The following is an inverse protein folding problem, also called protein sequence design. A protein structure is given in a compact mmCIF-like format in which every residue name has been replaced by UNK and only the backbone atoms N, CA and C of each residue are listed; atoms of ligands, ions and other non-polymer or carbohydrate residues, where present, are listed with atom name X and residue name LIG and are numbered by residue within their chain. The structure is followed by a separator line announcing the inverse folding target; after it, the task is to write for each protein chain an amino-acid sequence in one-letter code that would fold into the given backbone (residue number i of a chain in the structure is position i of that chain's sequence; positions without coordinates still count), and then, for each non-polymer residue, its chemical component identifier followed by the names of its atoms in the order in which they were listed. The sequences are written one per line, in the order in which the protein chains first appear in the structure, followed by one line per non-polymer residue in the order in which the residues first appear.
data_IF_559275334576
#
_entry.id   IF_559275334576
#
_cell.length_a   1.000
_cell.length_b   1.000
_cell.length_c   1.000
_cell.angle_alpha   90.00
_cell.angle_beta   90.00
_cell.angle_gamma   90.00
#
_symmetry.space_group_name_H-M   'P 1'
#
loop_
_entity.id
_entity.type
_entity.pdbx_description
1 polymer ?
#
# COMPACT_ATOMS: atom_id res chain seq x y z
N UNK A 1 4.68 8.12 1.96
CA UNK A 1 5.43 7.37 1.61
C UNK A 1 5.50 6.50 0.40
N UNK A 2 6.70 5.85 -0.34
CA UNK A 2 6.35 5.26 -1.45
C UNK A 2 7.34 4.10 -1.38
N UNK A 3 6.96 3.09 -2.17
CA UNK A 3 7.80 1.75 -1.89
C UNK A 3 7.04 0.72 -3.32
N UNK A 4 8.40 -0.05 -3.91
CA UNK A 4 8.82 -1.00 -4.99
C UNK A 4 9.14 -2.08 -4.97
N UNK A 5 8.33 -3.07 -5.46
CA UNK A 5 9.46 -4.18 -5.41
C UNK A 5 10.35 -4.50 -6.53
N UNK A 6 10.24 -3.29 -7.15
CA UNK A 6 11.12 -3.03 -8.35
C UNK A 6 10.95 -3.65 -9.90
N UNK A 7 11.41 -3.70 -11.03
CA UNK A 7 10.96 -3.67 -12.65
C UNK A 7 10.80 -5.27 -13.13
N UNK A 8 12.36 -6.46 -11.79
CA UNK A 8 12.71 -7.20 -12.03
C UNK A 8 11.62 -8.39 -11.82
N UNK A 9 10.93 -8.11 -10.52
CA UNK A 9 9.64 -9.28 -10.24
C UNK A 9 8.41 -9.01 -11.62
N UNK A 10 8.27 -8.07 -11.85
CA UNK A 10 6.99 -7.64 -13.01
C UNK A 10 7.96 -8.30 -14.21
N UNK A 11 9.06 -8.44 -14.70
CA UNK A 11 9.77 -9.24 -15.77
C UNK A 11 9.64 -10.30 -15.27
N UNK A 12 9.82 -10.87 -14.52
CA UNK A 12 9.02 -12.90 -14.38
C UNK A 12 8.26 -12.73 -14.16
N UNK A 13 6.91 -12.22 -13.36
CA UNK A 13 6.02 -12.56 -13.70
C UNK A 13 5.18 -12.42 -15.38
N UNK A 14 5.55 -11.10 -16.14
CA UNK A 14 5.52 -11.60 -17.40
C UNK A 14 6.52 -12.42 -18.06
N UNK A 15 7.05 -13.21 -17.88
CA UNK A 15 7.71 -14.23 -18.88
C UNK A 15 7.05 -15.45 -18.02
N UNK A 16 7.04 -15.40 -16.96
CA UNK A 16 6.12 -16.84 -16.68
C UNK A 16 4.44 -16.81 -17.04
N UNK A 17 4.31 -15.67 -16.95
CA UNK A 17 2.65 -15.24 -18.18
C UNK A 17 2.40 -16.38 -19.11
N UNK A 18 3.71 -16.05 -20.36
CA UNK A 18 3.73 -16.58 -21.46
C UNK A 18 4.13 -18.03 -21.23
N UNK A 19 4.72 -18.61 -20.42
CA UNK A 19 5.41 -19.81 -20.20
C UNK A 19 4.57 -20.91 -19.35
N UNK A 20 4.41 -20.38 -18.17
CA UNK A 20 3.43 -20.98 -17.61
C UNK A 20 2.26 -20.43 -16.75
N UNK A 21 1.43 -19.84 -17.73
CA UNK A 21 0.06 -18.74 -16.78
C UNK A 21 -0.57 -19.14 -15.22
N UNK A 22 -0.25 -20.46 -14.94
CA UNK A 22 -0.65 -20.85 -13.73
C UNK A 22 0.62 -20.13 -12.63
N UNK A 23 1.28 -20.67 -12.80
CA UNK A 23 2.97 -19.91 -12.23
C UNK A 23 2.98 -18.36 -12.21
N UNK A 24 2.63 -17.77 -13.40
CA UNK A 24 2.49 -16.35 -13.32
C UNK A 24 1.62 -15.98 -12.59
N UNK A 25 0.24 -16.26 -12.65
CA UNK A 25 -0.44 -15.76 -11.54
C UNK A 25 -0.16 -16.03 -10.37
N UNK A 26 0.61 -17.02 -9.75
CA UNK A 26 0.52 -17.61 -8.58
C UNK A 26 2.09 -16.48 -7.87
N UNK A 27 2.63 -16.24 -8.28
CA UNK A 27 4.22 -15.13 -9.04
C UNK A 27 3.33 -13.58 -8.34
N UNK A 28 2.44 -13.20 -9.23
CA UNK A 28 1.51 -12.06 -9.31
C UNK A 28 1.10 -11.72 -7.93
N UNK A 29 0.59 -12.70 -7.09
CA UNK A 29 -0.05 -13.01 -5.85
C UNK A 29 1.04 -12.77 -4.98
N UNK A 30 1.63 -13.40 -5.08
CA UNK A 30 3.37 -13.77 -3.95
C UNK A 30 3.70 -12.13 -3.96
N UNK A 31 3.92 -11.31 -5.12
CA UNK A 31 4.02 -10.11 -5.41
C UNK A 31 3.39 -8.78 -4.63
N UNK A 32 2.07 -9.24 -5.12
CA UNK A 32 1.08 -8.35 -4.33
C UNK A 32 1.18 -8.41 -2.71
N UNK A 33 1.13 -9.83 -2.30
CA UNK A 33 1.43 -9.63 -0.60
C UNK A 33 2.78 -9.44 -0.48
N UNK A 34 3.61 -9.24 -0.94
CA UNK A 34 4.71 -9.20 -0.30
C UNK A 34 5.16 -7.48 -0.63
N UNK A 35 4.46 -7.04 -1.61
CA UNK A 35 4.75 -5.15 -1.54
C UNK A 35 4.05 -4.26 0.18
N UNK A 36 2.66 -5.30 0.40
CA UNK A 36 1.94 -4.85 1.51
C UNK A 36 2.79 -5.21 2.79
N UNK A 37 3.87 -5.82 2.87
CA UNK A 37 4.68 -6.37 4.29
C UNK A 37 5.84 -5.75 3.83
N UNK A 38 6.20 -4.74 3.12
CA UNK A 38 7.25 -3.86 2.65
C UNK A 38 6.57 -2.68 3.49
N UNK A 39 5.56 -2.44 3.06
CA UNK A 39 4.86 -1.26 3.71
C UNK A 39 4.85 -1.00 5.03
N UNK A 40 4.00 -2.41 5.40
CA UNK A 40 4.00 -2.53 7.19
C UNK A 40 5.46 -2.57 8.03
N UNK A 41 5.94 -2.70 7.06
CA UNK A 41 8.05 -2.82 7.94
C UNK A 41 8.27 -1.81 7.82
N UNK A 42 8.23 -0.56 6.94
CA UNK A 42 8.18 0.64 6.27
C UNK A 42 7.59 1.39 7.47
N UNK A 43 6.24 1.36 7.44
CA UNK A 43 5.04 2.13 8.82
C UNK A 43 5.46 1.89 9.99
N UNK A 44 6.11 0.36 10.31
CA UNK A 44 6.54 0.69 11.39
C UNK A 44 7.69 0.82 11.97
N UNK A 45 8.82 1.18 11.24
CA UNK A 45 10.22 2.24 11.35
C UNK A 45 9.52 3.29 11.21
N UNK A 46 8.82 3.80 10.97
CA UNK A 46 8.28 5.31 10.80
C UNK A 46 7.87 5.32 12.27
N UNK A 47 7.16 4.45 12.88
CA UNK A 47 6.24 4.74 13.84
C UNK A 47 7.30 4.83 15.20
N UNK A 48 7.95 3.86 14.82
CA UNK A 48 9.11 4.07 15.89
C UNK A 48 9.90 4.85 16.50
N UNK A 49 10.28 5.35 15.40
CA UNK A 49 11.07 6.64 15.35
C UNK A 49 10.19 7.97 15.77
N UNK A 50 8.94 8.16 15.45
CA UNK A 50 8.30 9.24 15.83
C UNK A 50 7.86 8.87 17.51
N UNK A 51 7.88 7.77 17.39
CA UNK A 51 7.39 7.53 19.26
C UNK A 51 8.44 8.25 20.08
N UNK A 52 10.25 8.21 19.86
CA UNK A 52 10.76 8.65 20.81
C UNK A 52 10.53 10.15 20.95
N UNK A 53 10.04 10.80 20.21
CA UNK A 53 8.81 12.39 20.12
C UNK A 53 7.80 12.42 20.85
N UNK A 54 7.13 11.69 21.43
CA UNK A 54 5.96 11.80 21.75
C UNK A 54 4.69 11.65 20.48
N UNK A 55 4.84 11.59 19.23
CA UNK A 55 4.01 11.44 18.20
C UNK A 55 3.59 9.81 17.41
N UNK A 56 2.31 9.66 17.56
CA UNK A 56 1.73 8.70 16.97
C UNK A 56 1.10 8.98 15.19
N UNK A 57 1.13 7.68 14.35
CA UNK A 57 1.14 7.88 13.44
C UNK A 57 -0.45 7.39 12.71
N UNK A 58 -0.92 7.82 11.96
CA UNK A 58 -2.41 7.34 11.48
C UNK A 58 -2.57 6.28 10.70
N UNK A 59 -3.62 5.38 10.20
CA UNK A 59 -3.10 4.49 9.51
C UNK A 59 -2.60 5.06 8.03
N UNK A 60 -1.88 4.59 6.79
CA UNK A 60 -1.72 4.92 5.84
C UNK A 60 -2.94 5.16 5.13
N UNK A 61 -2.79 5.78 3.97
CA UNK A 61 -4.10 6.70 3.19
C UNK A 61 -3.38 7.04 1.51
N UNK A 62 -4.21 5.56 0.81
CA UNK A 62 -3.05 5.64 -0.64
C UNK A 62 -4.34 6.46 -1.71
N UNK A 63 -3.79 7.21 -2.53
CA UNK A 63 -4.37 7.72 -3.59
C UNK A 63 -5.02 6.75 -4.31
N UNK A 64 -6.55 6.88 -5.21
CA UNK A 64 -7.37 5.85 -5.58
C UNK A 64 -8.66 5.25 -4.84
N UNK A 65 -8.49 5.58 -3.36
CA UNK A 65 -9.51 5.18 -2.38
C UNK A 65 -10.29 6.22 -1.87
N UNK A 66 -10.91 6.06 -1.55
CA UNK A 66 -12.34 7.06 -1.14
C UNK A 66 -12.46 8.35 -1.52
N UNK A 67 -12.15 9.69 -1.35
CA UNK A 67 -11.96 10.79 -1.74
C UNK A 67 -10.26 11.13 -2.02
N UNK A 68 -9.80 10.13 -2.11
CA UNK A 68 -8.22 10.99 -2.84
C UNK A 68 -8.33 10.29 -3.86
N UNK A 69 -8.09 11.56 -5.09
CA UNK A 69 -7.78 11.10 -6.32
C UNK A 69 -6.42 10.49 -6.79
N UNK A 70 -6.52 9.43 -7.66
CA UNK A 70 -5.47 8.76 -8.34
C UNK A 70 -4.19 9.39 -8.71
N UNK A 71 -4.50 10.50 -9.03
CA UNK A 71 -3.42 11.51 -9.95
C UNK A 71 -2.66 12.09 -8.94
N UNK A 72 -2.84 12.19 -7.42
CA UNK A 72 -2.10 12.17 -6.57
C UNK A 72 -0.96 11.54 -6.02
N UNK A 73 -1.19 10.17 -6.88
CA UNK A 73 0.33 9.36 -6.42
C UNK A 73 1.47 10.58 -7.55
N UNK A 74 0.97 10.87 -8.48
CA UNK A 74 2.36 12.17 -8.76
C UNK A 74 2.91 12.92 -7.99
N UNK A 75 2.12 13.66 -7.31
CA UNK A 75 2.52 14.87 -6.54
C UNK A 75 3.44 14.09 -5.06
N UNK A 76 2.57 13.40 -4.89
CA UNK A 76 3.70 12.59 -3.83
C UNK A 76 5.07 11.72 -4.07
N UNK A 77 5.03 11.65 -5.19
CA UNK A 77 5.78 10.84 -5.49
C UNK A 77 7.44 12.00 -5.97
N UNK A 78 7.06 13.14 -6.69
CA UNK A 78 7.70 13.85 -7.15
C UNK A 78 8.32 14.60 -5.24
N UNK A 79 7.39 14.92 -4.46
CA UNK A 79 7.77 15.32 -3.27
C UNK A 79 8.67 14.32 -2.66
N UNK A 80 8.73 13.15 -2.58
CA UNK A 80 9.59 12.33 -1.97
C UNK A 80 10.72 12.20 -2.84
N UNK A 81 10.68 12.40 -3.95
CA UNK A 81 11.90 12.21 -4.92
C UNK A 81 12.03 10.73 -5.59
N UNK A 82 10.99 9.81 -5.81
CA UNK A 82 10.69 8.50 -5.61
C UNK A 82 11.36 8.41 -6.80
N UNK A 83 11.28 8.78 -7.98
CA UNK A 83 12.00 8.28 -9.27
C UNK A 83 13.32 7.93 -9.11
N UNK A 84 13.97 8.99 -8.43
CA UNK A 84 15.28 9.25 -8.02
C UNK A 84 15.98 8.00 -7.00
N UNK A 85 15.53 7.80 -6.01
CA UNK A 85 15.54 7.34 -4.90
C UNK A 85 15.23 5.59 -4.80
N UNK A 86 14.24 5.44 -5.35
CA UNK A 86 13.94 3.45 -5.61
C UNK A 86 13.61 3.52 -7.14
N UNK A 87 13.33 4.53 -8.50
CA UNK A 87 13.13 3.78 -9.31
C UNK A 87 11.41 3.98 -9.29
N UNK A 88 10.62 4.34 -8.40
CA UNK A 88 9.09 4.09 -8.73
C UNK A 88 8.74 5.80 -9.78
N UNK A 89 7.97 5.06 -10.63
CA UNK A 89 7.79 6.44 -11.35
C UNK A 89 6.16 6.52 -11.60
N UNK A 90 5.49 7.57 -11.88
CA UNK A 90 3.92 7.92 -11.99
C UNK A 90 3.84 8.35 -13.11
N UNK A 91 2.47 7.53 -14.05
CA UNK A 91 2.02 7.95 -15.45
C UNK A 91 1.23 9.69 -15.43
N UNK A 92 1.07 10.48 -16.40
CA UNK A 92 -0.16 11.19 -16.16
C UNK A 92 -1.49 10.73 -15.83
N UNK A 93 -1.94 9.52 -15.69
CA UNK A 93 -3.11 8.82 -15.18
C UNK A 93 -2.98 8.51 -13.43
N UNK A 94 -1.87 8.74 -13.01
CA UNK A 94 -1.81 7.86 -11.59
C UNK A 94 -1.24 6.63 -11.49
N UNK A 95 -1.04 6.16 -12.57
CA UNK A 95 -0.82 4.69 -12.22
C UNK A 95 1.00 4.65 -11.91
N UNK A 96 1.37 3.58 -11.28
CA UNK A 96 2.71 3.81 -11.04
C UNK A 96 3.52 2.55 -11.52
N UNK A 97 4.67 2.90 -11.94
CA UNK A 97 5.56 2.27 -12.54
C UNK A 97 7.02 2.06 -11.98
N UNK A 98 7.04 0.66 -11.13
CA UNK A 98 6.06 -0.62 -11.57
C UNK A 98 5.14 -0.71 -11.02
N UNK A 99 4.62 -1.75 -11.22
CA UNK A 99 3.07 -2.12 -10.52
C UNK A 99 2.84 -2.57 -9.37
N UNK A 100 3.84 -3.31 -8.98
CA UNK A 100 3.83 -3.84 -7.55
C UNK A 100 4.29 -2.62 -6.73
N UNK A 101 3.73 -1.86 -6.16
CA UNK A 101 4.20 -0.29 -5.75
C UNK A 101 3.18 -0.02 -5.31
N UNK A 102 3.38 0.91 -4.18
CA UNK A 102 2.65 1.09 -3.16
C UNK A 102 3.08 2.91 -2.70
N UNK A 103 1.98 3.75 -2.98
CA UNK A 103 1.82 5.45 -2.57
C UNK A 103 1.01 5.72 -1.31
N UNK A 104 1.46 6.37 0.05
CA UNK A 104 0.46 6.50 0.77
C UNK A 104 0.99 7.81 1.66
N UNK A 105 -0.27 7.96 2.35
CA UNK A 105 0.18 9.50 3.15
C UNK A 105 -0.01 8.63 4.69
N UNK A 106 0.88 9.25 5.52
CA UNK A 106 0.44 8.33 6.87
C UNK A 106 0.84 9.77 7.86
N UNK A 107 -0.72 10.16 8.52
CA UNK A 107 -0.73 11.17 9.28
C UNK A 107 -0.42 11.43 10.66
N UNK A 108 0.18 12.36 11.13
CA UNK A 108 1.51 12.27 12.59
C UNK A 108 0.49 13.16 13.66
N UNK A 109 0.25 12.94 14.92
CA UNK A 109 -0.32 13.46 15.87
C UNK A 109 0.13 13.26 16.86
N UNK A 110 -0.14 14.00 17.90
CA UNK A 110 0.13 14.26 19.16
C UNK A 110 -0.58 13.81 20.03
N UNK A 111 -1.91 12.97 19.46
CA UNK A 111 -2.65 12.06 20.50
C UNK A 111 -1.89 10.98 20.13
N UNK A 112 -2.31 9.51 21.15
CA UNK A 112 -2.32 8.49 20.78
C UNK A 112 -3.96 8.13 20.00
N UNK A 113 -3.83 7.41 18.88
CA UNK A 113 -4.68 7.15 18.12
C UNK A 113 -4.53 5.97 18.36
N UNK A 114 -6.04 5.47 19.31
CA UNK A 114 -5.98 3.93 19.04
C UNK A 114 -6.28 3.47 17.61
N UNK A 115 -5.15 2.87 17.11
CA UNK A 115 -5.23 1.97 15.89
C UNK A 115 -5.64 1.02 16.32
N UNK A 116 -7.47 0.54 16.22
CA UNK A 116 -7.81 -0.49 16.22
C UNK A 116 -7.76 -0.74 14.81
N UNK A 117 -6.83 -1.97 14.52
CA UNK A 117 -6.97 -2.62 13.23
C UNK A 117 -8.80 -2.40 12.91
N UNK A 118 -8.90 -1.69 11.46
CA UNK A 118 -10.03 -2.10 11.22
C UNK A 118 -10.66 -3.40 10.65
N UNK A 119 -10.82 -4.11 11.94
CA UNK A 119 -11.26 -6.11 11.59
C UNK A 119 -12.98 -5.53 11.14
N UNK A 120 -13.60 -6.18 10.62
CA UNK A 120 -14.84 -6.73 10.31
C UNK A 120 -15.69 -6.10 11.42
N UNK A 121 -14.88 -6.96 12.74
CA UNK A 121 -15.50 -6.93 13.91
C UNK A 121 -15.58 -5.58 14.80
N UNK A 122 -15.55 -4.30 14.10
CA UNK A 122 -15.15 -3.17 14.94
C UNK A 122 -15.81 -2.38 13.59
N UNK A 123 -16.24 -2.43 12.71
CA UNK A 123 -16.69 -1.72 11.20
C UNK A 123 -18.63 -1.86 11.65
N UNK A 124 -18.50 -0.35 11.45
CA UNK A 124 -19.83 -0.08 11.74
C UNK A 124 -21.27 -0.78 10.74
N UNK A 125 -20.72 -0.95 9.79
CA UNK A 125 -21.33 -1.73 8.77
C UNK A 125 -21.79 -3.14 9.48
N UNK A 126 -21.01 -3.69 10.34
CA UNK A 126 -20.86 -5.31 10.33
C UNK A 126 -21.99 -5.99 10.08
N UNK A 127 -23.45 -6.16 10.57
CA UNK A 127 -24.63 -6.00 10.88
C UNK A 127 -25.20 -6.30 8.87
N UNK A 128 -24.81 -5.48 8.34
CA UNK A 128 -25.36 -5.39 7.33
C UNK A 128 -24.68 -5.24 6.10
N UNK A 129 -23.44 -5.80 5.77
CA UNK A 129 -22.36 -5.63 4.94
C UNK A 129 -21.76 -7.01 3.88
N UNK A 130 -22.44 -6.49 2.34
CA UNK A 130 -22.41 -7.93 1.36
C UNK A 130 -20.78 -8.02 1.45
N UNK A 131 -19.97 -7.73 1.83
CA UNK A 131 -18.68 -7.21 1.61
C UNK A 131 -17.82 -8.41 2.97
N UNK A 132 -18.71 -8.78 3.82
CA UNK A 132 -17.94 -9.35 5.05
C UNK A 132 -17.84 -10.75 5.02
N UNK A 133 -16.43 -11.11 4.73
CA UNK A 133 -16.15 -12.73 5.05
C UNK A 133 -15.83 -12.61 6.57
N UNK A 134 -15.51 -13.90 7.37
CA UNK A 134 -14.86 -14.34 8.37
C UNK A 134 -13.97 -13.53 9.79
N UNK A 135 -14.42 -12.27 9.86
CA UNK A 135 -13.68 -11.59 11.10
C UNK A 135 -12.58 -10.64 10.18
N UNK A 136 -11.93 -10.49 9.33
CA UNK A 136 -10.63 -10.07 9.47
C UNK A 136 -10.13 -8.48 8.43
N UNK A 137 -10.97 -8.42 7.29
CA UNK A 137 -10.70 -7.31 6.78
C UNK A 137 -11.88 -7.23 5.38
N UNK A 138 -12.29 -5.84 5.05
CA UNK A 138 -13.38 -5.52 3.48
C UNK A 138 -12.22 -5.28 2.39
N UNK A 139 -12.21 -6.77 1.50
CA UNK A 139 -11.58 -6.88 0.34
C UNK A 139 -12.72 -7.02 -0.65
N UNK A 140 -11.99 -6.47 -1.93
CA UNK A 140 -12.76 -7.05 -3.32
C UNK A 140 -13.33 -8.58 -3.18
#
# INVERSE_FOLDING_TARGET
MSATLGLEIEREIRKLTYTDLTKGIIVDACATAAIEEVCDIVQSNIAKKLLKEDKYITYRYSPGYGDLPIEKNVDINNLLNSQKEIGLTVTNSGIMIPRKSVVALIGVSHKGITNTKKSCENCSNRHNCDYKKEGNSCEN
#
